data_IF_132742491225
#
_entry.id   IF_132742491225
#
_cell.length_a   1.000
_cell.length_b   1.000
_cell.length_c   1.000
_cell.angle_alpha   90.00
_cell.angle_beta   90.00
_cell.angle_gamma   90.00
#
_symmetry.space_group_name_H-M   'P 1'
#
loop_
_entity.id
_entity.type
_entity.pdbx_description
1 polymer ?
#
# COMPACT_ATOMS: atom_id res chain seq x y z
N UNK A 1 15.53 31.78 51.75
CA UNK A 1 15.55 31.70 50.06
C UNK A 1 14.60 30.65 49.43
N UNK A 2 13.55 30.98 49.04
CA UNK A 2 12.49 30.80 48.38
C UNK A 2 12.55 31.08 46.95
N UNK A 3 12.33 30.05 45.98
CA UNK A 3 11.91 30.59 44.74
C UNK A 3 11.29 29.07 44.40
N UNK A 4 9.98 29.65 43.60
CA UNK A 4 9.75 28.28 42.89
C UNK A 4 10.01 27.70 41.77
N UNK A 5 9.41 26.76 41.51
CA UNK A 5 8.61 25.99 40.02
C UNK A 5 8.29 24.80 40.19
N UNK A 6 6.76 24.72 40.52
CA UNK A 6 6.17 23.27 39.55
C UNK A 6 6.35 23.75 38.41
N UNK A 7 6.93 22.08 37.93
CA UNK A 7 6.93 21.53 36.59
C UNK A 7 5.35 21.30 36.63
N UNK A 8 4.49 21.68 35.36
CA UNK A 8 3.03 21.77 34.98
C UNK A 8 3.34 20.67 33.85
N UNK A 9 2.79 19.21 34.52
CA UNK A 9 2.19 18.41 33.32
C UNK A 9 1.88 19.19 32.34
N UNK A 10 2.68 18.77 30.99
CA UNK A 10 2.33 18.90 30.07
C UNK A 10 1.79 18.04 28.89
N UNK A 11 1.07 17.65 28.81
CA UNK A 11 -0.17 16.75 28.13
C UNK A 11 0.38 16.95 26.36
N UNK A 12 1.27 16.19 26.01
CA UNK A 12 1.75 16.06 24.83
C UNK A 12 1.05 15.21 24.29
N UNK A 13 -0.29 15.20 23.48
CA UNK A 13 -0.44 14.81 22.88
C UNK A 13 0.17 15.46 21.60
N UNK A 14 1.12 14.24 21.10
CA UNK A 14 1.86 14.39 19.96
C UNK A 14 1.10 14.52 18.60
N UNK A 15 1.24 15.32 17.64
CA UNK A 15 0.37 15.21 16.52
C UNK A 15 0.27 13.97 15.74
N UNK A 16 -0.94 13.17 15.64
CA UNK A 16 -1.56 12.47 14.39
C UNK A 16 -1.27 13.64 13.43
N UNK A 17 -0.37 13.49 12.53
CA UNK A 17 -0.44 14.72 10.81
C UNK A 17 -1.23 14.00 10.44
N UNK A 18 -2.28 14.84 9.89
CA UNK A 18 -2.73 15.11 8.53
C UNK A 18 -2.58 15.33 7.46
N UNK A 19 -2.36 13.86 7.25
CA UNK A 19 -1.95 13.70 5.87
C UNK A 19 -3.22 12.98 5.17
N UNK A 20 -3.66 13.76 4.58
CA UNK A 20 -4.63 13.34 3.31
C UNK A 20 -5.98 12.71 3.88
N UNK A 21 -6.75 14.01 4.41
CA UNK A 21 -7.92 14.02 4.37
C UNK A 21 -8.61 13.31 3.07
N UNK A 22 -9.21 12.19 2.92
CA UNK A 22 -9.98 12.04 1.75
C UNK A 22 -11.15 12.37 2.05
N UNK A 23 -11.67 13.08 0.92
CA UNK A 23 -13.11 13.55 1.45
C UNK A 23 -14.67 13.05 1.77
N UNK A 24 -15.21 12.09 2.88
CA UNK A 24 -16.14 11.39 3.21
C UNK A 24 -16.70 10.92 1.83
N UNK A 25 -17.16 11.50 0.76
CA UNK A 25 -18.29 10.60 -0.26
C UNK A 25 -16.81 9.89 -1.35
N UNK A 26 -15.73 10.14 -0.87
CA UNK A 26 -14.63 9.27 -1.61
C UNK A 26 -14.05 7.48 -0.82
N UNK A 27 -14.51 7.72 0.03
CA UNK A 27 -14.14 6.66 1.46
C UNK A 27 -14.97 5.31 0.97
N UNK A 28 -14.01 4.41 0.58
CA UNK A 28 -14.50 3.11 0.27
C UNK A 28 -14.43 1.92 1.20
N UNK A 29 -15.56 1.45 1.71
CA UNK A 29 -15.42 0.18 2.72
C UNK A 29 -14.40 -0.99 2.13
N UNK A 30 -13.77 -1.31 3.22
CA UNK A 30 -12.84 -2.26 3.40
C UNK A 30 -13.51 -3.75 3.05
N UNK A 31 -13.55 -4.19 2.23
CA UNK A 31 -14.02 -5.86 2.31
C UNK A 31 -13.19 -6.64 1.40
N UNK A 32 -12.61 -8.20 2.48
CA UNK A 32 -11.99 -9.26 0.97
C UNK A 32 -12.49 -9.50 -0.33
N UNK A 33 -12.06 -9.45 -1.78
CA UNK A 33 -12.32 -9.96 -2.14
C UNK A 33 -12.84 -8.71 -3.10
N UNK A 34 -13.15 -7.71 -2.96
CA UNK A 34 -13.31 -6.32 -3.53
C UNK A 34 -12.27 -5.77 -4.26
N UNK A 35 -12.68 -5.41 -5.27
CA UNK A 35 -11.92 -4.75 -6.52
C UNK A 35 -11.94 -2.77 -5.59
N UNK A 36 -10.53 -2.15 -5.89
CA UNK A 36 -10.66 -1.03 -5.58
C UNK A 36 -9.84 -0.18 -6.77
N UNK A 37 -10.46 0.21 -7.43
CA UNK A 37 -9.64 1.08 -8.60
C UNK A 37 -8.41 1.91 -8.35
N UNK A 38 -7.08 1.89 -8.76
CA UNK A 38 -6.05 2.21 -8.75
C UNK A 38 -5.88 3.65 -9.34
N UNK A 39 -6.12 2.91 -11.00
CA UNK A 39 -5.41 4.30 -12.20
C UNK A 39 -5.77 3.51 -13.13
N UNK A 40 -6.34 4.39 -14.41
CA UNK A 40 -6.81 3.98 -16.10
C UNK A 40 -7.57 2.65 -15.41
N UNK A 41 -7.26 1.39 -15.96
CA UNK A 41 -7.94 0.44 -15.51
C UNK A 41 -7.33 -1.04 -15.05
N UNK A 42 -6.56 -0.16 -14.20
CA UNK A 42 -6.11 -1.52 -12.51
C UNK A 42 -6.61 -1.17 -11.90
N UNK A 43 -6.66 -2.12 -11.25
CA UNK A 43 -7.55 -2.33 -9.67
C UNK A 43 -6.18 -3.19 -8.80
N UNK A 44 -6.56 -3.09 -7.59
CA UNK A 44 -6.42 -4.19 -6.57
C UNK A 44 -6.84 -4.64 -5.79
N UNK A 45 -6.87 -5.82 -5.47
CA UNK A 45 -7.50 -6.93 -4.37
C UNK A 45 -6.87 -7.57 -4.07
N UNK A 46 -7.36 -7.94 -2.80
CA UNK A 46 -6.98 -9.24 -1.82
C UNK A 46 -7.44 -10.46 -1.66
N UNK A 47 -7.12 -11.82 -2.30
CA UNK A 47 -7.57 -13.21 -1.84
C UNK A 47 -6.84 -13.71 -2.23
N UNK A 48 -6.46 -15.32 -2.26
CA UNK A 48 -6.07 -16.16 -2.69
C UNK A 48 -5.95 -16.91 -4.33
N UNK A 49 -7.26 -16.75 -4.59
CA UNK A 49 -7.78 -17.03 -5.79
C UNK A 49 -9.28 -16.03 -6.02
N UNK A 50 -8.76 -15.67 -7.52
CA UNK A 50 -10.19 -14.99 -7.85
C UNK A 50 -11.66 -15.42 -7.92
N UNK A 51 -12.39 -14.49 -6.79
CA UNK A 51 -13.77 -15.24 -6.52
C UNK A 51 -14.40 -15.82 -8.06
N UNK A 52 -15.26 -16.81 -7.52
CA UNK A 52 -16.33 -17.57 -8.84
C UNK A 52 -16.88 -16.59 -9.44
N UNK A 53 -17.59 -15.36 -8.69
CA UNK A 53 -18.35 -14.21 -9.13
C UNK A 53 -17.71 -13.77 -10.24
N UNK A 54 -16.26 -13.67 -10.77
CA UNK A 54 -15.42 -13.28 -11.99
C UNK A 54 -15.27 -14.17 -12.83
N UNK A 55 -16.19 -15.24 -12.67
CA UNK A 55 -15.89 -15.78 -14.41
C UNK A 55 -16.55 -15.48 -15.29
N UNK A 56 -15.87 -15.64 -16.61
CA UNK A 56 -16.48 -14.75 -17.45
C UNK A 56 -16.46 -13.06 -17.53
N UNK A 57 -15.86 -12.72 -17.02
CA UNK A 57 -15.52 -10.95 -16.52
C UNK A 57 -14.70 -10.64 -17.55
N UNK A 58 -14.67 -9.26 -18.07
CA UNK A 58 -13.39 -8.93 -18.79
C UNK A 58 -11.96 -8.51 -17.71
N UNK A 59 -12.02 -8.99 -16.69
CA UNK A 59 -11.18 -8.71 -15.47
C UNK A 59 -10.01 -9.89 -15.85
N UNK A 60 -8.63 -9.53 -15.92
CA UNK A 60 -7.62 -10.11 -16.12
C UNK A 60 -6.83 -10.16 -14.65
N UNK A 61 -6.69 -11.03 -13.75
CA UNK A 61 -6.04 -11.68 -12.82
C UNK A 61 -4.75 -12.00 -12.71
N UNK A 62 -3.78 -11.14 -12.06
CA UNK A 62 -2.22 -11.51 -11.51
C UNK A 62 -2.03 -11.29 -10.28
N UNK A 63 -0.59 -12.19 -9.93
CA UNK A 63 -0.12 -11.53 -8.63
C UNK A 63 1.20 -11.00 -9.13
N UNK A 64 2.43 -10.50 -8.51
CA UNK A 64 3.49 -10.72 -8.25
C UNK A 64 4.24 -11.77 -8.19
N UNK A 65 5.38 -12.13 -9.38
CA UNK A 65 6.09 -13.54 -9.66
C UNK A 65 7.12 -13.08 -8.60
N UNK A 66 7.57 -13.43 -7.65
CA UNK A 66 8.47 -14.08 -6.36
C UNK A 66 9.71 -13.20 -6.92
N UNK A 67 10.08 -13.75 -8.18
CA UNK A 67 11.66 -13.42 -9.08
C UNK A 67 11.40 -11.59 -9.68
N UNK A 68 10.30 -11.53 -9.45
CA UNK A 68 9.66 -9.90 -9.97
C UNK A 68 10.07 -8.76 -8.61
N UNK A 69 9.63 -9.94 -7.41
CA UNK A 69 9.47 -9.01 -6.12
C UNK A 69 9.47 -9.72 -4.78
N UNK A 70 10.26 -10.14 -4.13
CA UNK A 70 10.13 -10.81 -3.04
C UNK A 70 11.22 -10.02 -2.00
N UNK A 71 10.77 -9.52 -0.79
CA UNK A 71 11.20 -9.01 0.51
C UNK A 71 11.80 -9.88 1.14
N UNK A 72 13.02 -10.08 2.11
CA UNK A 72 13.97 -10.83 2.67
C UNK A 72 14.23 -9.95 4.07
N UNK A 73 13.21 -10.45 4.70
CA UNK A 73 13.69 -9.76 6.38
C UNK A 73 15.00 -10.02 6.82
N UNK A 74 15.08 -8.87 7.63
CA UNK A 74 16.09 -9.26 8.67
C UNK A 74 15.82 -9.87 9.95
N UNK A 75 14.58 -9.31 10.50
CA UNK A 75 14.02 -9.62 11.76
C UNK A 75 12.45 -9.93 11.03
N UNK A 76 11.56 -9.23 11.98
CA UNK A 76 9.99 -8.83 12.01
C UNK A 76 9.48 -7.96 10.73
N UNK A 77 10.45 -7.28 10.32
CA UNK A 77 10.46 -6.03 8.88
C UNK A 77 9.78 -7.25 7.78
N UNK A 78 9.31 -6.38 6.94
CA UNK A 78 8.52 -7.16 5.89
C UNK A 78 8.82 -6.64 4.77
N UNK A 79 9.01 -5.11 4.87
CA UNK A 79 9.27 -4.27 3.31
C UNK A 79 9.65 -2.55 4.07
N UNK A 80 9.78 -2.07 2.84
CA UNK A 80 8.99 -1.66 1.49
C UNK A 80 9.90 -2.50 0.96
N UNK A 81 9.54 -3.02 -0.39
CA UNK A 81 10.26 -3.60 -1.18
C UNK A 81 11.59 -2.07 -1.80
N UNK A 82 13.03 -2.44 -1.68
CA UNK A 82 14.34 -1.63 -1.82
C UNK A 82 13.59 -1.13 -3.66
N UNK A 83 14.55 -0.67 -4.11
CA UNK A 83 14.23 0.16 -5.32
C UNK A 83 14.99 -0.85 -6.57
N UNK A 84 15.55 -1.97 -6.86
CA UNK A 84 15.80 -2.45 -7.45
C UNK A 84 14.85 -3.61 -7.32
N UNK A 85 13.83 -4.16 -6.70
CA UNK A 85 12.32 -4.70 -6.64
C UNK A 85 11.65 -4.26 -7.65
N UNK A 86 11.49 -2.32 -7.27
CA UNK A 86 10.40 -1.41 -7.94
C UNK A 86 11.06 -1.07 -9.69
N UNK A 87 12.36 -0.88 -9.80
CA UNK A 87 12.42 -1.07 -11.19
C UNK A 87 11.83 -2.65 -12.34
N UNK A 88 12.70 -3.15 -11.52
CA UNK A 88 11.69 -4.97 -12.05
C UNK A 88 10.25 -4.91 -12.04
N UNK A 89 9.35 -4.27 -11.13
CA UNK A 89 7.93 -4.26 -11.10
C UNK A 89 7.86 -3.46 -12.15
N UNK A 90 8.51 -2.36 -12.35
CA UNK A 90 7.89 -1.44 -13.53
C UNK A 90 7.57 -1.78 -14.40
N UNK A 91 8.76 -2.52 -15.57
CA UNK A 91 8.80 -3.54 -16.52
C UNK A 91 7.87 -4.25 -16.42
N UNK A 92 7.77 -5.16 -15.18
CA UNK A 92 6.86 -6.03 -15.56
C UNK A 92 5.15 -5.92 -15.70
N UNK A 93 4.48 -4.77 -14.88
CA UNK A 93 3.53 -4.11 -14.69
C UNK A 93 3.51 -3.36 -16.48
N UNK A 94 3.99 -2.89 -16.88
CA UNK A 94 4.12 -1.91 -17.92
C UNK A 94 3.96 -2.94 -19.08
N UNK A 95 5.01 -4.65 -19.03
CA UNK A 95 4.25 -5.55 -20.04
C UNK A 95 2.78 -6.38 -19.71
N UNK A 96 2.48 -6.38 -18.69
CA UNK A 96 1.25 -6.52 -18.41
C UNK A 96 0.30 -5.87 -18.84
N UNK A 97 0.33 -4.28 -18.99
CA UNK A 97 -0.76 -3.18 -19.52
C UNK A 97 -0.70 -3.34 -20.81
N UNK A 98 0.23 -4.02 -21.74
CA UNK A 98 0.34 -3.70 -22.72
C UNK A 98 -0.35 -5.25 -23.64
N UNK A 99 0.31 -6.42 -23.19
CA UNK A 99 -0.14 -7.72 -23.45
C UNK A 99 -1.85 -7.79 -23.20
N UNK A 100 -2.26 -6.93 -22.13
CA UNK A 100 -3.36 -7.15 -21.64
C UNK A 100 -4.21 -6.19 -22.40
N UNK A 101 -4.14 -4.99 -23.16
CA UNK A 101 -4.45 -3.53 -23.80
C UNK A 101 -5.65 -3.65 -23.64
N UNK A 102 -6.92 -4.67 -23.85
CA UNK A 102 -8.53 -4.30 -23.84
C UNK A 102 -8.72 -4.56 -22.35
N UNK A 103 -8.24 -5.73 -21.38
CA UNK A 103 -8.92 -6.20 -20.12
C UNK A 103 -9.38 -4.69 -19.12
N UNK A 104 -9.71 -5.47 -17.55
CA UNK A 104 -9.31 -4.74 -16.52
C UNK A 104 -8.49 -5.36 -15.79
N UNK A 105 -6.99 -5.03 -15.52
CA UNK A 105 -6.23 -5.79 -14.83
C UNK A 105 -6.58 -5.52 -13.33
N UNK A 106 -6.24 -6.60 -12.82
CA UNK A 106 -6.90 -6.54 -11.27
C UNK A 106 -4.96 -7.82 -10.93
N UNK A 107 -4.12 -7.03 -10.28
CA UNK A 107 -3.30 -6.95 -9.40
C UNK A 107 -3.81 -7.35 -7.85
N UNK A 108 -3.31 -9.04 -7.59
CA UNK A 108 -3.83 -9.30 -6.17
C UNK A 108 -3.02 -9.92 -5.31
N UNK A 109 -3.07 -9.82 -4.15
CA UNK A 109 -2.49 -10.46 -3.05
C UNK A 109 -3.41 -11.28 -2.45
N UNK A 110 -2.11 -11.92 -1.69
CA UNK A 110 -2.92 -12.94 -0.50
C UNK A 110 -3.58 -11.88 0.80
N UNK A 111 -4.84 -12.44 1.12
CA UNK A 111 -5.12 -12.14 2.21
C UNK A 111 -4.25 -11.14 3.74
N UNK A 112 -2.81 -11.48 3.54
CA UNK A 112 -1.85 -11.47 4.74
C UNK A 112 -1.57 -10.04 4.50
N UNK A 113 -1.41 -9.34 5.38
CA UNK A 113 -1.68 -7.78 5.31
C UNK A 113 -0.18 -7.41 5.42
N UNK A 114 0.86 -7.89 5.27
CA UNK A 114 2.13 -7.23 5.30
C UNK A 114 2.32 -7.49 3.37
N UNK A 115 1.99 -8.94 3.04
CA UNK A 115 1.99 -8.95 1.66
C UNK A 115 1.40 -7.83 0.31
N UNK A 116 -0.55 -7.64 1.49
CA UNK A 116 -1.17 -6.45 0.81
C UNK A 116 -0.11 -5.14 0.73
N UNK A 117 0.47 -4.42 1.96
CA UNK A 117 1.25 -3.16 1.51
C UNK A 117 2.23 -3.62 0.77
N UNK A 118 3.02 -4.00 0.53
CA UNK A 118 4.21 -4.58 -0.28
C UNK A 118 3.34 -4.09 -1.72
N UNK A 119 2.18 -4.76 -1.91
CA UNK A 119 1.83 -5.30 -3.45
C UNK A 119 1.62 -3.78 -3.81
N UNK A 120 0.77 -2.72 -2.73
CA UNK A 120 0.10 -1.57 -2.76
C UNK A 120 1.17 -0.48 -3.16
N UNK A 121 2.37 -0.82 -2.22
CA UNK A 121 3.44 -0.06 -1.91
C UNK A 121 4.30 0.13 -3.48
N UNK A 122 4.08 -1.14 -4.45
CA UNK A 122 4.93 -1.78 -5.24
C UNK A 122 3.77 -0.46 -6.69
N UNK A 123 2.23 -0.59 -6.30
CA UNK A 123 1.95 0.43 -7.17
C UNK A 123 1.90 1.45 -7.29
N UNK A 124 2.06 1.37 -6.07
CA UNK A 124 2.03 3.48 -5.94
C UNK A 124 3.18 4.10 -6.54
N UNK A 125 4.54 3.16 -6.48
CA UNK A 125 6.10 3.15 -6.50
C UNK A 125 5.59 3.43 -8.32
N UNK A 126 5.16 2.73 -8.88
CA UNK A 126 5.10 3.17 -10.14
C UNK A 126 4.26 4.03 -10.75
N UNK A 127 3.00 4.42 -10.51
CA UNK A 127 2.83 5.63 -10.26
C UNK A 127 3.44 6.72 -10.34
N UNK A 128 4.15 6.65 -9.20
CA UNK A 128 5.75 7.84 -8.58
C UNK A 128 6.48 7.40 -9.95
N UNK A 129 6.97 6.73 -10.15
CA UNK A 129 8.05 6.29 -11.32
C UNK A 129 7.71 6.73 -13.07
N UNK A 130 6.78 5.66 -12.89
CA UNK A 130 6.19 5.70 -14.88
C UNK A 130 5.15 6.76 -14.95
N UNK A 131 4.38 6.92 -13.95
CA UNK A 131 3.28 8.00 -14.31
C UNK A 131 3.53 10.01 -14.32
N UNK A 132 4.70 9.86 -13.32
CA UNK A 132 4.75 11.25 -13.07
C UNK A 132 3.69 11.39 -11.47
N UNK A 133 3.30 10.60 -11.20
CA UNK A 133 2.20 11.08 -10.04
C UNK A 133 3.10 11.53 -8.34
N UNK A 134 2.88 12.48 -7.88
CA UNK A 134 3.55 13.16 -6.76
C UNK A 134 2.75 12.00 -5.83
N UNK A 135 3.79 11.73 -4.63
CA UNK A 135 3.11 10.52 -3.73
C UNK A 135 1.96 11.12 -3.04
N UNK A 136 1.12 11.88 -2.79
CA UNK A 136 -0.35 11.95 -2.51
C UNK A 136 -1.00 11.55 -3.31
N UNK A 137 -0.84 11.87 -4.65
CA UNK A 137 -1.67 11.33 -5.76
C UNK A 137 -1.79 10.25 -5.93
N UNK A 138 -0.08 8.81 -6.27
CA UNK A 138 -0.03 7.60 -6.29
C UNK A 138 -0.89 7.05 -4.15
N UNK A 139 -0.77 7.81 -3.51
CA UNK A 139 -1.20 7.11 -1.99
C UNK A 139 -2.93 7.54 -1.70
N UNK A 140 -3.43 8.24 -2.64
CA UNK A 140 -4.96 9.01 -2.83
C UNK A 140 -6.08 7.64 -2.65
N UNK A 141 -5.87 6.81 -4.10
CA UNK A 141 -6.32 5.83 -4.30
C UNK A 141 -6.85 4.34 -3.26
N UNK A 142 -5.76 4.47 -2.50
CA UNK A 142 -5.15 3.83 -1.33
C UNK A 142 -5.72 4.28 0.11
N UNK A 143 -5.68 5.32 0.52
CA UNK A 143 -5.84 6.01 1.36
C UNK A 143 -7.63 6.17 1.91
N UNK A 144 -8.16 5.95 0.58
CA UNK A 144 -9.61 6.12 0.68
C UNK A 144 -10.20 4.93 1.00
N UNK A 145 -9.63 3.73 1.20
CA UNK A 145 -9.61 2.50 1.48
C UNK A 145 -10.19 2.63 3.20
N UNK A 146 -11.16 1.96 3.81
CA UNK A 146 -11.14 2.16 4.84
C UNK A 146 -12.04 0.93 5.74
N UNK A 147 -11.76 0.70 6.83
CA UNK A 147 -10.79 1.03 7.92
C UNK A 147 -9.49 0.16 7.02
N UNK A 148 -8.27 1.11 7.40
CA UNK A 148 -7.05 1.24 6.69
C UNK A 148 -6.51 -0.57 6.77
N UNK A 149 -6.44 -1.18 5.65
CA UNK A 149 -5.91 -2.36 5.61
C UNK A 149 -4.81 -2.78 5.62
N UNK A 150 -4.15 -1.70 5.42
CA UNK A 150 -2.22 -2.02 5.39
C UNK A 150 -1.58 -2.31 6.71
N UNK A 151 -1.14 -2.73 6.73
CA UNK A 151 0.19 -2.90 7.81
C UNK A 151 1.14 -1.57 7.58
N UNK A 152 1.58 -0.99 8.98
CA UNK A 152 2.58 0.17 8.76
C UNK A 152 3.92 -0.77 8.80
N UNK A 153 5.02 -0.32 8.17
CA UNK A 153 6.31 -1.10 8.08
C UNK A 153 6.99 -0.26 9.40
N UNK A 154 7.74 -1.28 9.66
CA UNK A 154 8.54 -1.56 10.79
C UNK A 154 9.80 -1.60 10.52
N UNK A 155 11.03 -1.12 11.47
CA UNK A 155 12.18 -1.59 11.89
C UNK A 155 12.67 -2.78 11.71
N UNK A 156 14.13 -3.18 11.90
CA UNK A 156 14.74 -4.20 11.03
C UNK A 156 15.74 -4.95 12.67
N UNK A 157 14.60 -4.78 13.68
CA UNK A 157 15.03 -4.46 15.17
C UNK A 157 14.40 -6.28 15.85
N UNK A 158 15.25 -6.42 16.98
CA UNK A 158 14.61 -7.40 17.50
C UNK A 158 13.28 -6.74 18.13
N UNK A 159 13.67 -5.95 18.68
CA UNK A 159 12.49 -4.92 19.37
C UNK A 159 10.63 -4.68 19.60
N UNK A 160 10.43 -4.06 20.13
CA UNK A 160 9.57 -3.51 19.78
C UNK A 160 9.21 -2.16 19.24
N UNK A 161 8.55 -2.19 17.94
CA UNK A 161 8.14 -1.00 17.50
C UNK A 161 7.98 0.29 17.97
N UNK A 162 8.98 1.05 18.05
CA UNK A 162 8.33 2.51 18.98
C UNK A 162 8.12 3.74 17.76
N UNK A 163 8.22 3.18 16.10
CA UNK A 163 7.97 3.96 15.02
C UNK A 163 7.51 2.69 14.10
N UNK A 164 6.19 3.80 13.45
CA UNK A 164 5.45 3.31 12.29
C UNK A 164 5.55 4.10 11.11
N UNK A 165 6.08 3.23 9.34
CA UNK A 165 6.08 3.96 8.92
C UNK A 165 5.21 3.33 8.10
N UNK A 166 4.34 4.79 7.66
CA UNK A 166 3.01 4.24 6.51
C UNK A 166 3.36 3.92 5.33
N UNK A 167 2.32 3.86 4.76
CA UNK A 167 2.50 3.71 2.91
C UNK A 167 2.58 4.92 2.28
N UNK A 168 1.72 6.23 3.00
CA UNK A 168 1.71 7.87 2.27
C UNK A 168 3.29 8.03 2.73
N UNK A 169 3.98 7.57 3.22
CA UNK A 169 5.36 8.74 3.78
C UNK A 169 6.44 7.68 3.36
N UNK A 170 5.82 7.05 2.20
CA UNK A 170 7.03 6.04 0.97
C UNK A 170 7.07 6.98 0.28
#
# INVERSE_FOLDING_TARGET
>A
MADHRRRNSLNGTSGIQESGRVASDQIQPWAPGKLYKIFGRTYFSSFKTPPPEFRNSSYFFFTIPEDVCKYHPFCDDFGPFNLGNVCRFCEFMEAQLEENSTQRLVLHCSPDRRERTNVAFALGAYMVMEMGKSGEEAWAPFASIQPCPFEPFRDATYEEPDFDLLMGDC
#
